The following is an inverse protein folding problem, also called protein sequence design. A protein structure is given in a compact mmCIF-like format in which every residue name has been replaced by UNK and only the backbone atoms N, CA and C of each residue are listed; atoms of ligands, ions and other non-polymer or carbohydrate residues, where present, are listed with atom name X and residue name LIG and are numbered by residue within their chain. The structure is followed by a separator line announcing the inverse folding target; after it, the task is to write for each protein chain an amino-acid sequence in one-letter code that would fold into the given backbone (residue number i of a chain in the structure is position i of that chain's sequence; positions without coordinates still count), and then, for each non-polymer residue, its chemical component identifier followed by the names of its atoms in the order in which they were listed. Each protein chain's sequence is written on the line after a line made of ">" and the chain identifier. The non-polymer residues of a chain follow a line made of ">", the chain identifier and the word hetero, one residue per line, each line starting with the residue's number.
data_IF_873236517322
#
_entry.id   IF_873236517322
#
_cell.length_a   1.000
_cell.length_b   1.000
_cell.length_c   1.000
_cell.angle_alpha   90.00
_cell.angle_beta   90.00
_cell.angle_gamma   90.00
#
_symmetry.space_group_name_H-M   'P 1'
#
loop_
_entity.id
_entity.type
_entity.pdbx_description
1 polymer ?
#
# COMPACT_ATOMS: atom_id res chain seq x y z
N UNK A 1 5.80 -7.11 -2.14
CA UNK A 1 5.61 -6.40 -0.72
C UNK A 1 5.19 -5.14 -0.81
N UNK A 2 4.46 -5.24 1.16
CA UNK A 2 4.03 -3.47 1.12
C UNK A 2 4.95 -2.32 0.73
N UNK A 3 4.39 -1.71 0.05
CA UNK A 3 5.06 -0.58 -0.95
C UNK A 3 4.52 0.93 -0.07
N UNK A 4 4.88 2.05 -0.74
CA UNK A 4 4.20 3.56 -0.82
C UNK A 4 2.57 3.41 -1.85
N UNK A 5 3.33 2.81 -3.04
CA UNK A 5 2.44 3.01 -3.83
C UNK A 5 0.82 2.11 -3.54
N UNK A 6 1.13 0.78 -3.31
CA UNK A 6 0.20 -0.16 -2.52
C UNK A 6 -0.69 1.09 -1.49
N UNK A 7 0.22 1.77 -0.26
CA UNK A 7 -0.83 2.38 0.70
C UNK A 7 -1.65 3.26 -0.37
N UNK A 8 -1.16 4.48 -1.49
CA UNK A 8 -1.52 5.51 -1.80
C UNK A 8 -2.53 5.35 -2.87
N UNK A 9 -1.90 3.89 -3.04
CA UNK A 9 -3.52 3.14 -3.71
C UNK A 9 -4.59 2.79 -2.95
N UNK A 10 -4.83 1.84 -2.02
CA UNK A 10 -5.64 1.67 -0.89
C UNK A 10 -6.05 3.10 -0.63
N UNK A 11 -5.71 4.09 -0.34
CA UNK A 11 -6.09 5.21 -0.09
C UNK A 11 -7.16 6.27 -0.73
N UNK A 12 -6.94 5.33 -2.08
CA UNK A 12 -7.32 6.42 -3.40
C UNK A 12 -6.28 7.67 -4.52
N UNK A 13 -5.26 7.74 -3.39
CA UNK A 13 -4.28 8.59 -3.75
C UNK A 13 -3.57 9.09 -3.03
N UNK A 14 -2.48 9.98 -3.60
CA UNK A 14 -1.81 11.26 -2.28
C UNK A 14 -2.27 12.24 -2.19
N UNK A 15 -2.58 13.10 -0.99
CA UNK A 15 -3.29 13.91 -0.99
C UNK A 15 -2.61 14.89 0.08
N UNK A 16 -1.20 14.69 0.19
CA UNK A 16 -0.37 16.13 0.72
C UNK A 16 0.88 15.23 1.59
N UNK A 17 1.89 15.83 2.13
CA UNK A 17 2.62 15.66 2.71
C UNK A 17 2.88 14.94 3.98
N UNK A 18 1.89 15.34 4.79
CA UNK A 18 1.58 14.64 6.07
C UNK A 18 1.02 12.99 5.82
N UNK A 19 0.27 13.01 4.73
CA UNK A 19 0.30 11.87 4.35
C UNK A 19 1.24 10.91 4.15
N UNK A 20 2.06 11.58 3.54
CA UNK A 20 3.27 10.72 2.68
C UNK A 20 4.38 11.04 3.92
N UNK A 21 4.65 11.83 4.81
CA UNK A 21 5.71 11.06 6.05
C UNK A 21 4.28 9.50 6.80
N UNK A 22 3.13 9.39 6.96
CA UNK A 22 2.78 8.97 7.76
C UNK A 22 2.89 7.28 7.00
N UNK A 23 2.79 7.45 5.72
CA UNK A 23 2.69 6.10 4.37
C UNK A 23 4.48 5.63 4.26
N UNK A 24 5.08 6.81 4.55
CA UNK A 24 7.01 6.21 4.78
C UNK A 24 7.19 5.67 6.05
N UNK A 25 6.55 5.85 6.98
CA UNK A 25 6.61 5.84 8.12
C UNK A 25 6.16 4.13 8.47
N UNK A 26 4.92 4.10 7.75
CA UNK A 26 4.30 2.65 8.10
C UNK A 26 5.34 1.97 7.21
N UNK A 27 5.60 1.75 6.33
CA UNK A 27 5.87 1.17 4.91
C UNK A 27 7.85 0.69 5.49
N UNK A 28 8.30 1.92 6.42
CA UNK A 28 9.61 1.57 6.60
C UNK A 28 9.31 0.19 7.82
N UNK A 29 8.38 -0.27 8.85
CA UNK A 29 8.43 -1.06 9.33
C UNK A 29 7.51 -2.20 9.34
N UNK A 30 6.45 -1.53 8.16
CA UNK A 30 5.72 -2.71 8.16
C UNK A 30 6.38 -4.19 7.61
N UNK A 31 7.19 -4.45 6.83
CA UNK A 31 7.72 -5.79 5.96
C UNK A 31 8.32 -6.80 7.17
N UNK A 32 8.70 -5.84 8.22
CA UNK A 32 9.39 -7.01 9.36
C UNK A 32 8.07 -7.06 10.61
N UNK A 33 7.35 -6.27 10.63
CA UNK A 33 6.11 -6.10 11.59
C UNK A 33 5.03 -6.83 11.08
N UNK A 34 4.28 -7.13 10.29
CA UNK A 34 3.31 -7.49 9.98
C UNK A 34 2.99 -9.22 9.65
N UNK A 35 4.66 -10.05 9.63
CA UNK A 35 4.59 -11.25 9.24
C UNK A 35 4.69 -11.62 10.81
N UNK A 36 5.05 -10.97 11.86
CA UNK A 36 4.77 -11.12 12.84
C UNK A 36 3.57 -11.88 13.76
N UNK A 37 2.54 -10.93 12.97
CA UNK A 37 0.65 -11.34 13.17
C UNK A 37 0.20 -12.32 12.06
N UNK A 38 1.08 -12.34 11.49
CA UNK A 38 0.62 -13.19 10.37
C UNK A 38 -0.51 -12.43 9.12
N UNK A 39 -0.12 -11.25 9.63
CA UNK A 39 -0.62 -10.18 8.46
C UNK A 39 -0.25 -9.81 7.34
N UNK A 40 0.22 -10.83 6.77
CA UNK A 40 1.18 -11.12 4.83
C UNK A 40 0.14 -11.44 3.76
N UNK A 41 -0.87 -12.63 4.06
CA UNK A 41 -1.86 -13.29 3.51
C UNK A 41 -2.38 -12.14 2.75
N UNK A 42 -2.72 -12.14 1.43
CA UNK A 42 -2.99 -11.57 0.51
C UNK A 42 -4.58 -11.03 1.40
N UNK A 43 -5.31 -11.91 1.59
CA UNK A 43 -6.82 -11.66 2.25
C UNK A 43 -6.64 -10.88 3.58
N UNK A 44 -5.63 -11.57 4.60
CA UNK A 44 -5.57 -10.51 5.89
C UNK A 44 -5.06 -9.15 6.05
N UNK A 45 -3.99 -9.21 4.57
CA UNK A 45 -3.56 -7.68 4.61
C UNK A 45 -4.05 -6.81 3.96
N UNK A 46 -5.34 -7.42 2.89
CA UNK A 46 -6.19 -6.62 2.10
C UNK A 46 -7.20 -5.83 3.33
N UNK A 47 -7.52 -6.64 4.48
CA UNK A 47 -8.41 -6.50 4.92
C UNK A 47 -8.07 -5.51 6.23
N UNK A 48 -6.64 -5.80 6.61
CA UNK A 48 -6.03 -4.80 7.20
C UNK A 48 -5.87 -3.75 7.13
N UNK A 49 -5.54 -3.66 5.67
CA UNK A 49 -5.36 -2.59 5.06
C UNK A 49 -6.29 -1.26 4.81
N UNK A 50 -7.67 -1.89 4.78
CA UNK A 50 -8.84 -1.49 4.37
C UNK A 50 -9.43 -0.77 5.55
N UNK A 51 -8.99 -1.39 7.12
CA UNK A 51 -9.76 -0.50 8.12
C UNK A 51 -8.42 0.69 8.33
N UNK A 52 -7.84 -0.21 8.56
CA UNK A 52 -6.40 1.21 8.89
C UNK A 52 -6.29 2.75 8.01
N UNK A 53 -6.77 2.60 6.72
CA UNK A 53 -7.06 3.00 5.28
C UNK A 53 -8.58 3.84 5.74
N UNK A 54 -9.35 3.35 6.11
CA UNK A 54 -10.75 4.10 6.42
C UNK A 54 -10.54 4.50 7.95
N UNK A 55 -9.58 4.28 9.29
CA UNK A 55 -9.83 5.25 10.49
C UNK A 55 -8.91 6.15 11.04
N UNK A 56 -7.80 6.16 9.75
CA UNK A 56 -6.76 7.24 9.48
C UNK A 56 -7.32 8.48 9.00
N UNK A 57 -8.15 8.16 8.39
CA UNK A 57 -8.59 9.28 7.24
C UNK A 57 -7.82 9.02 5.75
N UNK A 58 -7.50 7.59 5.52
CA UNK A 58 -6.51 7.61 4.30
C UNK A 58 -5.39 7.61 4.42
N UNK A 59 -4.94 7.64 5.49
CA UNK A 59 -3.39 7.88 5.94
C UNK A 59 -3.01 9.60 6.15
N UNK A 60 -3.69 10.06 6.17
CA UNK A 60 -4.19 11.40 6.82
C UNK A 60 -3.49 11.85 7.85
N UNK A 61 -4.10 11.17 9.06
CA UNK A 61 -3.94 11.81 10.28
C UNK A 61 -3.44 10.10 11.21
N UNK A 62 -3.00 9.93 12.33
CA UNK A 62 -3.04 9.42 13.48
C UNK A 62 -3.17 10.23 14.40
N UNK A 63 -3.89 11.08 14.61
CA UNK A 63 -4.59 11.80 16.09
C UNK A 63 -6.61 11.91 15.21
N UNK A 64 -7.19 11.76 16.18
CA UNK A 64 -8.65 12.38 15.65
C UNK A 64 -8.66 13.46 15.46
N UNK A 65 -9.70 13.99 14.80
CA UNK A 65 -10.56 15.45 14.74
C UNK A 65 -11.09 16.28 16.00
N UNK A 66 -11.76 14.96 16.73
CA UNK A 66 -12.66 15.44 17.62
C UNK A 66 -11.70 16.20 19.28
N UNK A 67 -12.13 16.58 19.94
CA UNK A 67 -11.38 17.28 21.32
C UNK A 67 -10.98 15.92 22.18
N UNK A 68 -11.61 14.72 22.03
CA UNK A 68 -12.14 13.96 23.27
C UNK A 68 -12.77 13.60 24.04
N UNK A 69 -13.32 15.15 24.38
CA UNK A 69 -14.64 16.06 25.68
C UNK A 69 -15.64 14.33 25.27
N UNK A 70 -15.91 14.13 24.02
CA UNK A 70 -16.87 12.87 24.87
C UNK A 70 -16.74 11.40 25.43
N UNK A 71 -15.51 11.32 25.31
CA UNK A 71 -15.15 10.32 26.53
C UNK A 71 -14.46 10.58 27.73
N UNK A 72 -14.73 11.86 27.81
CA UNK A 72 -14.83 12.29 29.69
C UNK A 72 -15.93 11.02 30.94
N UNK A 73 -15.07 10.87 31.28
CA UNK A 73 -15.86 10.03 32.73
C UNK A 73 -16.51 8.42 31.94
N UNK A 74 -16.12 8.27 30.51
CA UNK A 74 -16.28 6.58 30.28
C UNK A 74 -16.29 5.94 30.93
N UNK A 75 -16.87 4.64 31.81
CA UNK A 75 -16.05 3.71 32.48
C UNK A 75 -15.34 3.02 31.87
N UNK A 76 -16.44 2.45 30.26
CA UNK A 76 -16.13 1.28 29.48
C UNK A 76 -14.49 1.78 28.65
N UNK A 77 -14.49 3.08 28.56
CA UNK A 77 -13.04 3.34 28.28
C UNK A 77 -11.92 3.17 29.23
N UNK A 78 -12.57 3.27 30.73
CA UNK A 78 -11.24 3.17 31.65
C UNK A 78 -11.24 4.94 32.02
N UNK A 79 -11.85 5.61 31.47
CA UNK A 79 -11.75 6.91 31.89
C UNK A 79 -12.82 7.59 33.10
N UNK A 80 -11.49 7.58 34.21
CA UNK A 80 -12.17 7.34 35.86
C UNK A 80 -11.49 8.88 36.33
N UNK A 81 -10.85 9.37 36.20
CA UNK A 81 -9.95 10.26 36.47
C UNK A 81 -10.45 11.67 35.91
N UNK A 82 -10.32 12.78 36.04
CA UNK A 82 -10.38 13.90 35.72
C UNK A 82 -10.02 14.95 34.63
N UNK A 83 -9.93 14.14 33.67
CA UNK A 83 -9.52 15.07 32.21
C UNK A 83 -8.59 13.69 31.35
N UNK A 84 -9.56 12.76 31.88
CA UNK A 84 -9.20 11.33 30.81
C UNK A 84 -9.30 11.41 29.27
N UNK A 85 -10.95 11.93 29.07
CA UNK A 85 -11.10 12.07 27.61
C UNK A 85 -10.19 12.45 26.66
N UNK A 86 -10.05 14.33 27.07
CA UNK A 86 -8.82 14.70 26.26
C UNK A 86 -7.30 14.04 25.99
N UNK A 87 -7.19 13.49 27.19
CA UNK A 87 -5.51 12.96 27.74
C UNK A 87 -6.07 11.61 26.59
N UNK A 88 -6.81 10.80 26.68
CA UNK A 88 -6.66 9.08 25.89
C UNK A 88 -7.65 9.38 24.69
N UNK A 89 -7.56 10.37 24.32
CA UNK A 89 -8.46 10.77 22.71
C UNK A 89 -7.75 9.88 21.73
N UNK A 90 -8.56 9.58 20.57
CA UNK A 90 -8.49 8.82 19.97
C UNK A 90 -6.81 8.79 19.08
N UNK A 91 -5.61 7.74 19.02
CA UNK A 91 -4.65 7.96 18.23
C UNK A 91 -4.35 6.78 17.54
N UNK A 92 -3.83 7.33 16.61
CA UNK A 92 -2.82 5.87 15.51
C UNK A 92 -3.81 5.06 14.62
N UNK A 93 -3.25 4.49 14.23
CA UNK A 93 -4.03 4.30 12.51
C UNK A 93 -5.21 3.14 12.59
N UNK A 94 -5.74 2.75 14.16
CA UNK A 94 -6.89 2.10 14.46
C UNK A 94 -7.79 2.91 15.26
N UNK A 95 -7.54 4.14 15.48
CA UNK A 95 -7.89 4.77 16.67
C UNK A 95 -7.96 4.29 18.07
N UNK A 96 -6.77 4.14 18.61
CA UNK A 96 -6.95 3.97 20.76
C UNK A 96 -7.36 4.87 21.31
N UNK A 97 -8.38 4.49 21.80
CA UNK A 97 -9.14 5.42 22.86
C UNK A 97 -9.53 4.94 23.91
N UNK A 98 -9.10 5.95 25.35
CA UNK A 98 -9.61 5.58 26.37
C UNK A 98 -8.35 5.30 27.43
N UNK A 99 -8.42 5.69 28.72
CA UNK A 99 -7.00 5.13 29.64
C UNK A 99 -7.03 3.17 29.59
N UNK A 100 -7.83 2.89 29.38
CA UNK A 100 -7.66 1.21 29.47
C UNK A 100 -7.05 0.72 28.44
N UNK A 101 -7.56 1.07 27.66
CA UNK A 101 -6.61 0.90 25.97
C UNK A 101 -5.37 1.26 26.15
N UNK A 102 -5.07 2.47 26.21
CA UNK A 102 -3.77 2.87 26.43
C UNK A 102 -2.83 1.83 27.18
N UNK A 103 -3.34 1.58 28.53
CA UNK A 103 -2.77 1.10 29.32
C UNK A 103 -2.27 -0.49 29.05
N UNK A 104 -3.48 -1.15 28.44
CA UNK A 104 -3.37 -2.44 27.35
C UNK A 104 -2.51 -2.42 26.44
N UNK A 105 -2.20 -1.75 25.87
CA UNK A 105 -1.33 -1.40 24.73
C UNK A 105 0.36 -1.30 25.31
N UNK A 106 0.38 -0.10 26.11
CA UNK A 106 1.83 -0.32 26.84
C UNK A 106 2.28 -1.08 27.65
N UNK A 107 0.93 -2.13 28.21
CA UNK A 107 1.68 -2.81 28.90
C UNK A 107 2.36 -3.90 27.81
N UNK A 108 1.74 -4.82 26.47
CA UNK A 108 2.21 -5.85 25.63
C UNK A 108 3.13 -4.93 25.08
N UNK A 109 3.47 -3.67 24.92
CA UNK A 109 4.82 -2.55 24.05
C UNK A 109 5.97 -2.56 24.98
N UNK A 110 5.99 -2.65 26.75
CA UNK A 110 6.79 -2.07 27.48
C UNK A 110 6.93 -0.69 27.29
N UNK A 111 5.62 0.21 27.23
CA UNK A 111 5.77 1.18 27.06
C UNK A 111 4.63 2.04 28.04
N UNK A 112 4.87 3.29 28.70
CA UNK A 112 4.10 3.75 29.44
C UNK A 112 3.43 4.61 28.88
N UNK A 113 2.11 4.33 27.72
CA UNK A 113 1.12 5.03 26.90
C UNK A 113 0.55 5.62 27.79
N UNK A 114 0.19 5.52 29.07
CA UNK A 114 -0.64 6.39 30.70
C UNK A 114 0.29 7.31 30.73
N UNK A 115 1.46 7.21 30.54
CA UNK A 115 1.94 8.72 30.61
C UNK A 115 2.43 9.81 29.86
N UNK A 116 2.69 9.00 28.76
CA UNK A 116 3.15 9.49 27.34
C UNK A 116 1.82 9.11 25.84
N UNK A 117 0.50 9.85 26.26
CA UNK A 117 -0.01 8.72 25.36
C UNK A 117 -0.09 9.36 24.24
N UNK A 118 0.67 10.50 24.20
CA UNK A 118 1.26 11.39 22.60
C UNK A 118 1.89 10.30 21.69
N UNK A 119 2.34 9.10 22.57
CA UNK A 119 3.09 8.41 21.28
C UNK A 119 2.28 7.64 20.42
N UNK A 120 1.12 7.05 21.40
CA UNK A 120 0.30 6.29 20.24
C UNK A 120 -0.20 7.02 18.57
N UNK A 121 0.11 8.41 18.84
CA UNK A 121 -0.18 8.91 17.55
C UNK A 121 1.58 8.67 16.57
N UNK A 122 2.97 8.22 16.96
CA UNK A 122 3.84 7.64 15.80
C UNK A 122 3.00 7.09 15.24
N UNK A 123 3.25 7.03 13.75
CA UNK A 123 3.00 6.23 12.67
C UNK A 123 3.46 4.68 12.99
N UNK A 124 4.98 4.78 13.26
CA UNK A 124 5.28 3.09 13.14
C UNK A 124 4.70 2.36 14.63
N UNK A 125 4.91 2.65 15.72
CA UNK A 125 3.92 2.36 17.16
C UNK A 125 2.38 2.42 16.77
N UNK A 126 2.30 3.44 16.09
CA UNK A 126 0.40 3.21 15.59
C UNK A 126 0.11 1.64 14.28
N UNK A 127 1.26 1.50 14.06
CA UNK A 127 0.65 0.52 13.24
C UNK A 127 1.39 -0.95 14.10
N UNK A 128 1.93 -1.15 14.99
CA UNK A 128 2.27 -1.97 15.99
C UNK A 128 0.98 -2.28 16.51
N UNK A 129 0.55 -1.11 17.68
CA UNK A 129 -0.98 -0.58 18.06
C UNK A 129 -2.04 -1.72 17.32
N UNK A 130 -1.88 -1.26 16.16
CA UNK A 130 -2.93 -1.54 15.13
C UNK A 130 -2.69 -2.96 15.36
N UNK A 131 -1.83 -3.90 15.03
CA UNK A 131 -1.19 -5.37 15.02
C UNK A 131 -1.71 -5.94 16.21
N UNK A 132 -1.23 -5.79 17.54
CA UNK A 132 -1.95 -5.76 18.50
C UNK A 132 -3.27 -5.86 18.65
N UNK A 133 -4.22 -4.94 18.18
CA UNK A 133 -5.15 -4.77 18.47
C UNK A 133 -5.98 -6.00 17.41
N UNK A 134 -5.65 -5.81 16.24
CA UNK A 134 -6.25 -6.93 15.30
C UNK A 134 -5.38 -8.35 16.05
N UNK A 135 -4.99 -8.72 16.39
CA UNK A 135 -4.37 -9.96 16.89
C UNK A 135 -5.62 -10.45 18.05
N UNK A 136 -5.25 -9.29 19.33
CA UNK A 136 -6.34 -9.59 20.35
C UNK A 136 -8.08 -9.66 20.17
N UNK A 137 -8.11 -8.67 18.66
CA UNK A 137 -10.08 -9.45 18.48
C UNK A 137 -9.83 -10.57 17.45
N UNK A 138 -8.70 -11.56 17.20
CA UNK A 138 -8.94 -12.96 16.91
C UNK A 138 -9.37 -12.41 14.91
N UNK A 139 -8.74 -11.42 14.25
CA UNK A 139 -9.82 -10.18 13.15
C UNK A 139 -8.75 -11.42 12.31
N UNK A 140 -8.02 -12.50 11.70
CA UNK A 140 -7.48 -13.24 10.90
C UNK A 140 -7.96 -13.91 10.33
N UNK A 141 -9.13 -14.84 11.00
CA UNK A 141 -10.24 -15.92 10.43
C UNK A 141 -11.39 -15.29 9.66
N UNK A 142 -11.70 -13.83 10.53
CA UNK A 142 -12.37 -13.05 9.55
C UNK A 142 -12.23 -12.66 8.38
N UNK A 143 -11.00 -12.21 8.33
CA UNK A 143 -10.40 -11.66 7.18
C UNK A 143 -9.94 -13.16 5.84
N UNK A 144 -9.62 -14.31 6.55
CA UNK A 144 -9.47 -15.06 5.98
C UNK A 144 -11.02 -15.66 5.01
N UNK A 145 -11.91 -15.58 5.85
CA UNK A 145 -13.35 -16.02 5.27
C UNK A 145 -13.59 -15.00 4.71
N UNK A 146 -12.70 -13.87 4.10
CA UNK A 146 -13.43 -12.34 3.38
C UNK A 146 -15.11 -11.17 4.13
N UNK A 147 -14.79 -11.78 5.27
CA UNK A 147 -16.23 -11.59 5.59
C UNK A 147 -15.93 -9.65 6.63
N UNK A 148 -15.69 -8.78 5.43
CA UNK A 148 -15.84 -7.56 5.45
C UNK A 148 -16.58 -6.84 6.67
N UNK A 149 -17.77 -7.69 6.98
CA UNK A 149 -18.80 -7.06 7.90
C UNK A 149 -18.28 -7.38 9.12
N UNK A 150 -18.18 -8.68 9.52
CA UNK A 150 -17.73 -9.08 10.59
C UNK A 150 -16.76 -8.14 10.93
N UNK A 151 -15.10 -8.45 10.30
CA UNK A 151 -14.18 -7.32 10.75
C UNK A 151 -14.76 -5.69 11.19
N UNK A 152 -15.25 -5.21 10.14
CA UNK A 152 -15.93 -4.13 10.72
C UNK A 152 -16.70 -3.87 11.79
N UNK A 153 -17.69 -4.48 12.86
CA UNK A 153 -18.17 -4.96 13.81
C UNK A 153 -17.48 -4.94 14.45
N UNK A 154 -15.86 -5.80 15.08
CA UNK A 154 -15.54 -5.70 16.04
C UNK A 154 -14.72 -4.29 16.11
N UNK A 155 -14.75 -3.77 14.95
CA UNK A 155 -13.11 -2.88 15.16
C UNK A 155 -14.22 -1.56 15.74
N UNK A 156 -15.32 -1.55 15.01
CA UNK A 156 -15.97 -0.25 15.00
C UNK A 156 -17.85 -0.53 16.40
N UNK A 157 -17.65 -1.35 16.68
CA UNK A 157 -18.82 -1.53 17.03
C UNK A 157 -20.02 -1.95 16.49
N UNK A 158 -20.21 -1.49 15.11
CA UNK A 158 -20.97 -1.39 14.04
C UNK A 158 -20.51 -1.47 12.46
N UNK A 159 -21.22 -1.48 12.04
CA UNK A 159 -20.96 -1.12 10.48
C UNK A 159 -20.47 0.17 9.43
N UNK A 160 -20.20 1.42 10.94
CA UNK A 160 -19.85 2.88 10.05
C UNK A 160 -18.81 2.58 9.40
N UNK A 161 -19.02 3.29 8.08
CA UNK A 161 -18.22 3.51 7.14
C UNK A 161 -17.94 2.47 6.12
N UNK A 162 -18.89 1.45 6.45
CA UNK A 162 -18.17 -0.09 5.72
C UNK A 162 -18.37 0.27 3.91
N UNK A 163 -19.02 1.00 3.27
CA UNK A 163 -18.64 1.20 2.15
C UNK A 163 -17.55 2.31 1.86
N UNK A 164 -17.03 2.67 2.53
CA UNK A 164 -15.75 3.17 2.54
C UNK A 164 -14.15 2.12 2.66
N UNK A 165 -15.03 1.43 3.87
CA UNK A 165 -13.78 0.24 3.94
C UNK A 165 -14.37 -0.81 2.48
N UNK A 166 -15.35 -1.05 2.07
CA UNK A 166 -15.26 -1.95 0.77
C UNK A 166 -14.05 -0.98 0.09
N UNK A 167 -14.51 -0.12 -0.03
CA UNK A 167 -13.69 0.67 -1.21
C UNK A 167 -12.35 0.45 -1.03
N UNK A 168 -11.91 0.71 -0.03
CA UNK A 168 -10.30 0.48 0.33
C UNK A 168 -10.04 -0.90 0.24
N UNK A 169 -10.70 -1.78 1.12
CA UNK A 169 -10.45 -3.24 0.06
C UNK A 169 -10.22 -3.71 -1.02
N UNK A 170 -11.27 -3.24 -1.85
CA UNK A 170 -10.86 -3.64 -2.85
C UNK A 170 -9.80 -3.10 -3.92
N UNK A 171 -9.54 -1.59 -3.54
CA UNK A 171 -8.54 -1.10 -4.19
C UNK A 171 -7.05 -1.89 -3.29
N UNK A 172 -6.88 -1.94 -2.20
CA UNK A 172 -5.64 -2.50 -1.37
C UNK A 172 -5.55 -4.10 -1.89
N UNK A 173 -6.52 -5.01 -2.16
CA UNK A 173 -6.65 -6.10 -3.10
C UNK A 173 -5.96 -5.85 -4.34
N UNK A 174 -6.25 -5.26 -5.28
CA UNK A 174 -5.90 -5.15 -6.58
C UNK A 174 -4.26 -4.20 -6.67
N UNK A 175 -4.32 -3.45 -5.90
CA UNK A 175 -2.63 -3.03 -5.34
C UNK A 175 -1.95 -3.59 -5.03
N UNK A 176 -2.36 -4.93 -4.24
CA UNK A 176 -1.42 -6.02 -3.83
C UNK A 176 -1.25 -6.89 -4.76
N UNK A 177 -2.06 -7.39 -5.69
CA UNK A 177 -1.67 -8.17 -7.17
C UNK A 177 -1.19 -7.09 -8.07
N UNK A 178 -1.32 -5.80 -8.37
CA UNK A 178 -0.55 -5.29 -9.15
C UNK A 178 1.22 -5.21 -8.68
N UNK A 179 1.27 -5.08 -7.13
CA UNK A 179 2.74 -5.08 -6.78
C UNK A 179 3.52 -6.14 -7.07
N UNK A 180 2.27 -7.72 -6.58
CA UNK A 180 2.73 -8.64 -6.43
C UNK A 180 3.38 -9.28 -8.19
N UNK A 181 2.67 -8.72 -9.29
CA UNK A 181 3.19 -8.92 -10.51
C UNK A 181 4.33 -8.14 -10.72
N UNK A 182 4.25 -6.95 -10.33
CA UNK A 182 5.55 -6.20 -10.67
C UNK A 182 7.14 -6.93 -10.24
N UNK A 183 6.50 -7.76 -9.04
CA UNK A 183 7.93 -8.27 -8.35
C UNK A 183 8.23 -9.70 -8.55
N UNK A 184 7.13 -10.12 -9.72
CA UNK A 184 7.28 -10.79 -10.41
C UNK A 184 7.99 -10.95 -11.79
N UNK A 185 8.19 -9.71 -12.23
CA UNK A 185 8.66 -9.21 -13.42
C UNK A 185 7.36 -9.05 -14.65
N UNK A 186 6.01 -9.41 -14.25
CA UNK A 186 4.97 -9.07 -15.10
C UNK A 186 4.56 -7.72 -14.95
N UNK A 187 4.10 -6.92 -16.21
CA UNK A 187 3.70 -5.62 -16.52
C UNK A 187 2.13 -5.31 -15.82
N UNK A 188 1.92 -4.95 -14.87
CA UNK A 188 0.44 -4.70 -14.64
C UNK A 188 0.05 -3.35 -14.71
N UNK A 189 0.94 -2.46 -15.61
CA UNK A 189 0.73 -0.95 -15.19
C UNK A 189 1.38 -0.25 -13.64
N UNK A 190 0.65 1.01 -13.91
CA UNK A 190 1.39 1.74 -12.25
C UNK A 190 0.35 0.61 -11.21
N UNK A 191 1.07 0.81 -9.82
CA UNK A 191 0.04 0.03 -8.64
C UNK A 191 -0.66 1.68 -8.15
N UNK A 192 -2.22 1.67 -9.11
CA UNK A 192 -3.01 2.58 -8.71
C UNK A 192 -4.46 1.96 -7.98
N UNK A 193 -4.62 0.95 -8.05
CA UNK A 193 -5.38 0.05 -7.09
C UNK A 193 -6.63 -0.05 -8.16
N UNK A 194 -6.38 -0.16 -9.03
CA UNK A 194 -7.58 -0.01 -10.92
C UNK A 194 -7.49 -1.25 -11.06
N UNK A 195 -8.20 -2.37 -11.72
CA UNK A 195 -8.23 -2.86 -12.28
C UNK A 195 -8.68 -2.93 -13.84
N UNK A 196 -7.50 -2.36 -14.15
CA UNK A 196 -7.59 -1.65 -15.40
C UNK A 196 -7.07 -2.91 -17.10
N UNK A 197 -6.87 -2.30 -17.95
CA UNK A 197 -6.42 -3.26 -19.14
C UNK A 197 -4.89 -3.54 -18.70
N UNK A 198 -4.02 -3.01 -18.22
CA UNK A 198 -2.51 -3.25 -18.19
C UNK A 198 -3.38 -4.33 -16.87
N UNK A 199 -3.25 -4.18 -16.12
CA UNK A 199 -3.47 -5.22 -14.89
C UNK A 199 -4.16 -6.64 -15.14
N UNK A 200 -5.25 -6.26 -16.26
CA UNK A 200 -5.86 -7.57 -16.80
C UNK A 200 -5.11 -8.41 -17.63
N UNK A 201 -3.82 -7.22 -18.41
CA UNK A 201 -2.65 -8.03 -19.70
C UNK A 201 -1.87 -8.80 -18.51
N UNK A 202 -1.32 -8.17 -17.92
CA UNK A 202 -0.14 -8.58 -16.69
C UNK A 202 -0.77 -10.09 -16.31
N UNK A 203 -1.93 -10.05 -15.04
CA UNK A 203 -2.75 -10.96 -14.73
C UNK A 203 -2.33 -12.34 -15.91
N UNK A 204 -2.69 -12.28 -17.07
CA UNK A 204 -3.17 -13.15 -18.13
C UNK A 204 -1.72 -13.89 -18.70
N UNK A 205 -0.75 -12.35 -18.64
CA UNK A 205 0.88 -12.73 -19.18
C UNK A 205 1.57 -14.02 -17.62
N UNK A 206 1.27 -13.64 -16.30
CA UNK A 206 1.31 -14.41 -15.29
C UNK A 206 0.62 -15.91 -15.55
N UNK A 207 -0.35 -16.06 -15.75
CA UNK A 207 -1.44 -17.14 -15.63
C UNK A 207 -0.66 -17.86 -16.84
N UNK A 208 -0.12 -17.44 -18.23
CA UNK A 208 0.52 -18.20 -18.75
C UNK A 208 1.88 -19.03 -18.29
N UNK A 209 2.71 -18.08 -17.84
CA UNK A 209 3.97 -18.53 -17.06
C UNK A 209 3.93 -19.49 -16.11
N UNK A 210 2.59 -19.37 -15.43
CA UNK A 210 1.81 -20.25 -13.97
C UNK A 210 1.38 -21.27 -14.60
N UNK A 211 0.87 -21.51 -15.93
CA UNK A 211 0.70 -22.60 -16.62
C UNK A 211 -1.12 -22.97 -16.29
N UNK A 212 -1.69 -21.57 -16.43
CA UNK A 212 -2.80 -21.65 -15.96
C UNK A 212 -4.03 -20.81 -16.95
N UNK A 213 -5.23 -21.13 -17.27
CA UNK A 213 -5.52 -20.34 -18.09
C UNK A 213 -5.82 -18.97 -17.91
N UNK A 214 -5.21 -18.32 -19.41
CA UNK A 214 -5.23 -16.54 -19.76
C UNK A 214 -5.82 -15.70 -19.31
N UNK A 215 -6.96 -15.91 -18.80
CA UNK A 215 -8.38 -14.94 -18.61
C UNK A 215 -7.87 -13.74 -18.63
N UNK A 216 -7.36 -13.63 -17.52
CA UNK A 216 -6.63 -12.03 -17.45
C UNK A 216 -7.62 -11.84 -15.92
N UNK A 217 -8.18 -12.62 -15.60
CA UNK A 217 -9.13 -12.25 -13.94
C UNK A 217 -8.24 -13.50 -13.07
N UNK A 218 -8.57 -12.28 -12.05
CA UNK A 218 -8.00 -12.99 -10.79
C UNK A 218 -9.43 -14.26 -10.16
N UNK A 219 -8.94 -15.55 -9.53
CA UNK A 219 -9.65 -16.62 -9.66
C UNK A 219 -8.45 -17.37 -8.28
N UNK A 220 -9.56 -18.39 -7.03
CA UNK A 220 -8.54 -18.49 -6.59
C UNK A 220 -7.48 -18.99 -6.72
N UNK A 221 -7.31 -20.07 -7.70
CA UNK A 221 -6.24 -20.53 -8.77
C UNK A 221 -4.97 -19.56 -9.10
N UNK A 222 -5.54 -18.56 -9.22
CA UNK A 222 -4.84 -17.47 -9.83
C UNK A 222 -4.03 -16.85 -8.52
N UNK A 223 -4.76 -16.54 -7.29
CA UNK A 223 -4.49 -15.48 -6.48
C UNK A 223 -3.20 -16.85 -5.57
N UNK A 224 -3.91 -18.13 -5.44
CA UNK A 224 -3.07 -19.21 -4.66
C UNK A 224 -1.55 -19.11 -5.20
N UNK A 225 -1.30 -18.99 -6.39
CA UNK A 225 -0.22 -19.23 -6.95
C UNK A 225 0.45 -18.07 -7.39
N UNK A 226 0.04 -16.98 -8.02
CA UNK A 226 0.51 -15.89 -7.56
C UNK A 226 1.48 -15.33 -5.91
N UNK A 227 0.65 -15.60 -5.27
CA UNK A 227 1.40 -15.23 -3.84
C UNK A 227 2.47 -16.72 -3.04
N UNK A 228 2.23 -17.55 -4.09
CA UNK A 228 2.83 -19.15 -3.50
C UNK A 228 4.22 -18.74 -2.73
N UNK A 229 5.35 -19.85 -2.38
CA UNK A 229 6.70 -19.00 -2.41
C UNK A 229 7.46 -20.10 -3.52
N UNK A 230 7.76 -19.41 -4.68
CA UNK A 230 8.00 -19.86 -5.72
C UNK A 230 6.74 -19.68 -6.82
N UNK A 231 6.36 -18.93 -6.72
CA UNK A 231 5.10 -18.18 -7.78
C UNK A 231 6.57 -18.02 -8.79
N UNK A 232 5.89 -18.09 -10.43
CA UNK A 232 6.86 -17.84 -11.18
C UNK A 232 7.07 -16.59 -11.78
N UNK A 233 8.09 -16.31 -12.32
CA UNK A 233 8.72 -15.10 -12.38
C UNK A 233 8.60 -14.83 -14.39
N UNK A 234 8.27 -14.07 -14.30
CA UNK A 234 8.51 -13.39 -15.72
C UNK A 234 10.17 -13.87 -16.98
N UNK A 235 10.43 -14.30 -17.78
CA UNK A 235 11.80 -14.92 -18.23
C UNK A 235 12.27 -13.40 -18.20
N UNK A 236 13.61 -12.86 -18.06
CA UNK A 236 14.33 -11.96 -18.01
C UNK A 236 14.33 -11.69 -19.31
N UNK A 237 13.35 -10.71 -20.18
CA UNK A 237 13.68 -10.22 -21.57
C UNK A 237 15.21 -10.57 -22.22
N UNK A 238 14.98 -11.40 -22.84
CA UNK A 238 15.85 -11.91 -23.86
C UNK A 238 15.76 -10.26 -24.36
N UNK A 239 15.94 -8.96 -24.00
CA UNK A 239 16.08 -7.80 -24.66
C UNK A 239 16.37 -7.71 -26.10
N UNK A 240 15.96 -8.20 -27.24
CA UNK A 240 15.77 -7.61 -28.63
C UNK A 240 16.71 -5.87 -28.52
N UNK A 241 17.46 -6.00 -29.31
CA UNK A 241 18.46 -4.82 -28.74
C UNK A 241 17.49 -3.57 -28.92
N UNK A 242 17.40 -2.59 -28.11
CA UNK A 242 17.06 -1.57 -27.58
C UNK A 242 16.82 -0.65 -28.85
N UNK A 243 15.85 -0.17 -29.02
CA UNK A 243 16.26 1.08 -30.41
C UNK A 243 17.04 2.27 -30.04
N UNK A 244 18.16 2.44 -29.03
CA UNK A 244 19.20 2.90 -29.19
C UNK A 244 20.14 2.84 -30.40
N UNK A 245 20.12 1.48 -30.50
CA UNK A 245 21.33 1.61 -31.79
C UNK A 245 20.64 1.27 -33.55
N UNK A 246 19.14 1.62 -33.25
CA UNK A 246 18.15 2.88 -34.08
C UNK A 246 18.54 3.88 -34.54
N UNK A 247 18.03 5.06 -33.39
CA UNK A 247 18.61 6.51 -33.54
C UNK A 247 19.94 6.25 -33.57
N UNK A 248 20.92 5.69 -33.38
CA UNK A 248 22.21 5.64 -33.05
C UNK A 248 22.49 6.00 -35.24
N UNK A 249 21.75 4.72 -35.67
CA UNK A 249 22.07 4.41 -37.05
C UNK A 249 21.32 5.99 -38.10
N UNK A 250 20.56 6.41 -37.31
CA UNK A 250 19.65 7.47 -38.27
C UNK A 250 20.73 8.88 -37.81
N UNK A 251 20.68 8.85 -36.67
CA UNK A 251 21.95 9.90 -35.89
C UNK A 251 23.06 10.26 -37.00
N UNK A 252 24.00 8.85 -37.40
CA UNK A 252 24.96 8.79 -37.95
C UNK A 252 25.42 9.19 -39.07
N UNK A 253 23.87 9.00 -39.96
CA UNK A 253 23.04 8.58 -41.40
C UNK A 253 23.44 10.62 -41.58
N UNK A 254 22.60 10.37 -40.93
CA UNK A 254 22.08 12.25 -40.88
C UNK A 254 23.61 13.10 -40.44
N UNK A 255 24.53 12.99 -39.74
CA UNK A 255 25.43 13.79 -39.18
C UNK A 255 26.57 13.16 -40.61
N UNK A 256 26.40 12.48 -41.48
CA UNK A 256 27.26 12.34 -42.62
C UNK A 256 26.90 13.13 -43.59
N UNK A 257 25.28 12.82 -43.82
CA UNK A 257 24.60 13.82 -44.76
C UNK A 257 25.09 15.78 -44.83
N UNK A 258 24.64 15.96 -43.32
CA UNK A 258 25.21 17.09 -43.19
C UNK A 258 26.77 17.34 -43.90
N UNK A 259 28.02 16.23 -43.03
CA UNK A 259 29.38 16.56 -43.61
C UNK A 259 29.18 16.80 -45.12
N UNK A 260 28.73 15.89 -45.77
CA UNK A 260 28.83 15.93 -47.23
C UNK A 260 27.96 16.89 -48.05
N UNK A 261 27.37 17.92 -47.21
CA UNK A 261 26.64 19.32 -47.91
C UNK A 261 27.49 20.18 -47.31
N UNK A 262 28.17 20.06 -46.20
CA UNK A 262 29.70 21.18 -45.80
C UNK A 262 30.74 21.06 -46.85
N UNK A 263 31.08 19.69 -47.17
CA UNK A 263 32.48 19.89 -47.87
C UNK A 263 32.07 20.18 -49.61
N UNK A 264 30.55 20.07 -49.59
CA UNK A 264 30.28 20.75 -51.25
C UNK A 264 30.02 21.82 -51.45
N UNK A 265 30.06 22.98 -50.34
CA UNK A 265 29.87 24.23 -50.19
C UNK A 265 31.55 24.87 -49.93
N UNK A 266 32.22 24.17 -50.03
CA UNK A 266 33.84 24.46 -50.12
C UNK A 266 34.88 24.58 -50.90
N UNK A 267 34.34 24.19 -52.16
CA UNK A 267 35.02 24.29 -53.37
C UNK A 267 35.40 25.70 -53.83
N UNK A 268 36.82 25.81 -54.25
CA UNK A 268 37.62 27.59 -53.76
C UNK A 268 36.96 28.11 -55.63
N UNK A 269 37.05 29.09 -55.88
CA UNK A 269 36.55 29.85 -56.75
C UNK A 269 37.86 29.87 -57.88
N UNK A 270 36.96 28.87 -59.19
CA UNK A 270 38.18 29.07 -60.57
C UNK A 270 38.36 29.96 -60.62
N UNK A 271 40.22 30.77 -60.78
CA UNK A 271 40.21 31.70 -61.83
C UNK A 271 40.36 31.12 -63.40
N UNK A 272 39.70 32.34 -63.74
CA UNK A 272 39.63 31.87 -65.32
C UNK A 272 40.57 33.45 -65.78
N UNK A 273 41.27 33.27 -66.64
CA UNK A 273 42.49 34.54 -67.05
C UNK A 273 42.03 35.90 -67.46
#
# INVERSE_FOLDING_TARGET
>A
MLTESVLYATAGGRFGDRQADIVRAVVAVAPDLLPRFDIHPLRRLAHFLAQICHESDRFKTTREYASGDAYEGRPDLGNTEPGDGRRFAGRGLLQLTGRANYRWAGDLLGLDLVAEPERAADPALSLHIACLYWRDRTLNPLADADDLRAVTRHINGGLNGLVHRARCLARAETALVQQRLADLGHDPGPVDGAEGRRTRAGLAAFQRTAGLDPTGHRSPSTEARLFAGGAPRAAPDTAAPSSAAGRARHIAHLARALADELDASTSPERTIP
#
